data_IF_705845628810
#
_entry.id   IF_705845628810
#
_cell.length_a   1.000
_cell.length_b   1.000
_cell.length_c   1.000
_cell.angle_alpha   90.00
_cell.angle_beta   90.00
_cell.angle_gamma   90.00
#
_symmetry.space_group_name_H-M   'P 1'
#
loop_
_entity.id
_entity.type
_entity.pdbx_description
1 polymer ?
#
# COMPACT_ATOMS: atom_id res chain seq x y z
N UNK A 1 -56.42 26.81 -38.08
CA UNK A 1 -56.97 28.09 -37.47
C UNK A 1 -56.65 27.86 -36.46
N UNK A 2 -55.77 28.13 -35.95
CA UNK A 2 -55.17 29.52 -34.95
C UNK A 2 -55.61 29.29 -33.79
N UNK A 3 -55.11 29.71 -32.71
CA UNK A 3 -53.57 30.40 -32.33
C UNK A 3 -53.64 30.30 -30.90
N UNK A 4 -52.57 30.84 -30.06
CA UNK A 4 -52.16 31.06 -28.77
C UNK A 4 -52.99 31.02 -27.56
N UNK A 5 -52.39 31.28 -26.22
CA UNK A 5 -51.18 31.75 -26.26
C UNK A 5 -51.68 32.00 -24.57
N UNK A 6 -50.50 31.42 -23.75
CA UNK A 6 -50.52 31.60 -22.24
C UNK A 6 -49.50 31.70 -21.29
N UNK A 7 -47.94 31.81 -21.43
CA UNK A 7 -47.46 31.99 -19.91
C UNK A 7 -48.08 33.15 -19.17
N UNK A 8 -48.07 33.16 -18.03
CA UNK A 8 -47.10 33.82 -17.11
C UNK A 8 -46.19 33.49 -16.14
N UNK A 9 -45.49 34.24 -15.76
CA UNK A 9 -43.92 34.29 -15.51
C UNK A 9 -43.80 34.44 -13.63
N UNK A 10 -42.75 33.63 -13.06
CA UNK A 10 -42.21 34.34 -12.22
C UNK A 10 -42.46 34.34 -10.79
N UNK A 11 -42.25 33.70 -8.87
CA UNK A 11 -41.53 34.12 -8.01
C UNK A 11 -42.58 33.76 -7.08
N UNK A 12 -42.45 33.09 -6.24
CA UNK A 12 -41.55 32.86 -4.46
C UNK A 12 -41.86 31.96 -4.25
N UNK A 13 -40.46 31.45 -3.47
CA UNK A 13 -39.75 30.15 -2.35
C UNK A 13 -41.04 30.70 -1.13
N UNK A 14 -41.17 29.66 -0.50
CA UNK A 14 -40.34 29.63 1.11
C UNK A 14 -40.80 28.41 1.65
N UNK A 15 -39.58 28.34 2.29
CA UNK A 15 -39.72 27.50 3.69
C UNK A 15 -39.35 26.14 3.67
N UNK A 16 -38.56 25.43 3.91
CA UNK A 16 -37.98 23.91 4.93
C UNK A 16 -39.08 23.55 5.49
N UNK A 17 -39.33 22.12 5.65
CA UNK A 17 -39.58 21.61 6.75
C UNK A 17 -38.49 20.56 7.07
N UNK A 18 -37.68 20.78 8.54
CA UNK A 18 -36.75 20.05 8.67
C UNK A 18 -37.92 18.64 9.79
N UNK A 19 -36.68 17.57 9.52
CA UNK A 19 -36.63 16.99 10.57
C UNK A 19 -35.69 15.35 10.26
N UNK A 20 -35.09 14.78 11.29
CA UNK A 20 -34.10 15.35 11.97
C UNK A 20 -32.27 14.42 11.78
N UNK A 21 -31.57 14.78 11.81
CA UNK A 21 -30.20 14.64 12.38
C UNK A 21 -30.68 13.93 13.19
N UNK A 22 -29.77 12.09 12.91
CA UNK A 22 -29.91 11.49 14.14
C UNK A 22 -28.41 11.89 14.63
N UNK A 23 -28.16 12.45 15.66
CA UNK A 23 -27.04 12.94 16.66
C UNK A 23 -26.74 11.99 17.46
N UNK A 24 -25.38 11.40 16.66
CA UNK A 24 -24.28 10.31 18.07
C UNK A 24 -22.95 10.87 17.95
N UNK A 25 -22.87 12.07 17.85
CA UNK A 25 -21.98 12.86 18.55
C UNK A 25 -21.31 12.45 19.87
N UNK A 26 -20.09 11.43 19.59
CA UNK A 26 -19.74 11.29 21.22
C UNK A 26 -18.83 12.53 21.34
N UNK A 27 -19.46 13.40 22.33
CA UNK A 27 -18.63 14.63 22.58
C UNK A 27 -17.31 13.95 23.36
N UNK A 28 -16.16 14.01 22.88
CA UNK A 28 -14.70 13.98 23.35
C UNK A 28 -14.11 15.21 23.52
N UNK A 29 -14.40 15.98 25.00
CA UNK A 29 -13.93 17.14 25.20
C UNK A 29 -12.14 16.98 24.98
N UNK A 30 -12.20 18.29 24.61
CA UNK A 30 -11.18 19.20 24.17
C UNK A 30 -11.24 19.68 25.31
N UNK A 31 -10.04 19.44 26.57
CA UNK A 31 -9.10 20.38 27.65
C UNK A 31 -7.80 20.33 27.29
N UNK A 32 -7.36 21.53 26.68
CA UNK A 32 -5.97 21.91 26.78
C UNK A 32 -5.34 22.35 28.04
N UNK A 33 -4.54 21.07 28.06
CA UNK A 33 -3.34 21.43 29.06
C UNK A 33 -1.84 21.82 27.98
N UNK A 34 -1.80 23.19 28.28
CA UNK A 34 -0.47 23.71 27.57
C UNK A 34 0.49 22.76 28.48
N UNK A 35 1.78 21.98 27.52
CA UNK A 35 3.21 21.97 28.38
C UNK A 35 4.17 22.79 27.34
N UNK A 36 4.49 23.26 27.79
CA UNK A 36 5.77 24.51 26.75
C UNK A 36 6.69 24.02 26.63
N UNK A 37 7.04 23.62 25.40
CA UNK A 37 8.10 23.53 24.93
C UNK A 37 9.67 23.97 25.07
N UNK A 38 10.56 23.93 25.84
CA UNK A 38 11.71 24.64 25.51
C UNK A 38 12.46 24.57 24.49
N UNK A 39 12.74 25.71 23.90
CA UNK A 39 13.24 26.48 22.62
C UNK A 39 14.48 25.21 22.12
N UNK A 40 14.66 24.29 21.56
CA UNK A 40 15.94 23.69 21.39
C UNK A 40 16.69 24.25 20.30
N UNK A 41 17.52 24.74 20.96
CA UNK A 41 18.43 25.58 20.27
C UNK A 41 19.73 24.97 19.51
N UNK A 42 20.09 25.48 18.55
CA UNK A 42 20.90 24.72 17.51
C UNK A 42 22.65 24.90 18.30
N UNK A 43 22.97 24.03 17.26
CA UNK A 43 24.46 23.34 17.23
C UNK A 43 24.45 21.49 17.70
N UNK A 44 25.72 21.07 17.52
CA UNK A 44 26.32 21.07 15.76
C UNK A 44 26.44 19.77 15.49
N UNK A 45 27.42 19.13 14.31
CA UNK A 45 27.95 18.60 13.54
C UNK A 45 28.23 17.22 14.23
N UNK A 46 27.95 16.12 13.50
CA UNK A 46 28.09 14.70 13.61
C UNK A 46 29.44 14.32 13.25
N UNK A 47 30.35 13.80 14.38
CA UNK A 47 31.10 12.44 14.36
C UNK A 47 30.96 11.04 14.87
N UNK A 48 31.41 10.86 14.33
CA UNK A 48 31.78 8.74 14.97
C UNK A 48 30.87 7.85 14.84
N UNK A 49 30.55 7.75 13.50
CA UNK A 49 29.95 5.99 13.54
C UNK A 49 31.06 5.04 13.54
N UNK A 50 30.50 3.65 13.86
CA UNK A 50 31.51 2.89 14.06
C UNK A 50 31.27 1.93 12.59
N UNK A 51 32.46 2.00 11.83
CA UNK A 51 32.35 0.87 10.77
C UNK A 51 32.01 -0.54 11.15
N UNK A 52 31.29 -0.34 10.35
CA UNK A 52 30.44 -2.07 10.13
C UNK A 52 30.00 -2.24 8.20
N UNK A 53 30.30 -2.88 7.84
CA UNK A 53 30.25 -3.68 6.62
C UNK A 53 28.88 -3.45 5.57
N UNK A 54 29.90 -1.67 5.17
CA UNK A 54 29.14 -1.70 3.77
C UNK A 54 29.33 -2.62 2.51
N UNK A 55 28.37 -3.16 2.33
CA UNK A 55 28.42 -3.65 1.08
C UNK A 55 27.96 -2.07 -0.01
N UNK A 56 29.49 -1.90 -0.54
CA UNK A 56 29.54 -0.81 -1.60
C UNK A 56 28.74 -0.68 -2.35
N UNK A 57 27.35 0.38 -1.73
CA UNK A 57 26.57 0.95 -2.48
C UNK A 57 27.20 1.37 -3.99
N UNK A 58 27.14 1.00 -5.06
CA UNK A 58 27.37 1.52 -6.12
C UNK A 58 26.31 2.74 -6.27
N UNK A 59 27.29 3.85 -6.87
CA UNK A 59 26.33 5.06 -6.98
C UNK A 59 25.32 4.70 -8.49
N UNK A 60 24.06 4.74 -7.56
CA UNK A 60 23.00 4.46 -9.00
C UNK A 60 23.03 5.84 -10.17
N UNK A 61 23.80 5.79 -11.42
CA UNK A 61 23.54 6.91 -12.00
C UNK A 61 22.19 6.75 -13.03
N UNK A 62 21.23 7.10 -12.32
CA UNK A 62 20.00 7.16 -12.69
C UNK A 62 19.98 8.28 -13.86
N UNK A 63 19.67 7.81 -15.41
CA UNK A 63 19.35 8.86 -16.31
C UNK A 63 17.52 8.64 -16.28
N UNK A 64 17.58 10.47 -16.53
CA UNK A 64 16.13 10.93 -16.82
C UNK A 64 15.44 10.79 -17.71
N UNK A 65 15.23 9.41 -18.96
CA UNK A 65 14.61 9.32 -19.77
C UNK A 65 13.34 10.15 -20.40
N UNK A 66 13.35 10.48 -21.08
CA UNK A 66 11.50 11.39 -21.75
C UNK A 66 10.52 10.16 -21.02
N UNK A 67 10.38 8.92 -21.43
CA UNK A 67 9.49 8.30 -20.76
C UNK A 67 9.41 8.58 -19.44
N UNK A 68 10.54 8.15 -18.50
CA UNK A 68 10.37 8.75 -17.30
C UNK A 68 9.81 10.05 -16.49
N UNK A 69 10.20 10.96 -17.29
CA UNK A 69 9.95 12.18 -17.31
C UNK A 69 8.12 12.13 -17.68
N UNK A 70 7.75 11.81 -18.22
CA UNK A 70 6.45 11.48 -18.49
C UNK A 70 5.75 10.87 -17.61
N UNK A 71 6.02 9.80 -17.45
CA UNK A 71 5.30 9.12 -16.03
C UNK A 71 5.66 9.91 -14.81
N UNK A 72 6.77 10.30 -14.28
CA UNK A 72 6.44 11.16 -13.24
C UNK A 72 5.68 12.51 -13.33
N UNK A 73 5.18 13.14 -13.85
CA UNK A 73 4.93 13.91 -14.70
C UNK A 73 3.25 14.32 -14.57
N UNK A 74 2.89 12.85 -14.54
CA UNK A 74 1.20 12.05 -14.84
C UNK A 74 0.39 12.05 -13.60
N UNK A 75 1.15 12.30 -12.19
CA UNK A 75 -0.20 12.63 -11.02
C UNK A 75 -0.98 11.03 -11.33
N UNK A 76 0.00 10.16 -11.28
CA UNK A 76 -0.64 8.29 -11.38
C UNK A 76 -1.51 8.59 -12.14
N UNK A 77 -2.09 9.11 -13.44
CA UNK A 77 -2.92 8.69 -14.57
C UNK A 77 -2.10 8.19 -15.47
N UNK A 78 -0.75 7.58 -15.66
CA UNK A 78 -0.27 7.10 -16.25
C UNK A 78 0.12 5.60 -15.30
N UNK A 79 -0.34 4.28 -15.61
CA UNK A 79 0.70 3.19 -14.57
C UNK A 79 1.41 2.90 -15.31
N UNK A 80 2.93 2.22 -15.22
CA UNK A 80 4.42 1.96 -16.06
C UNK A 80 4.18 1.23 -16.93
N UNK A 81 3.33 -0.04 -16.37
CA UNK A 81 3.39 -1.47 -17.25
C UNK A 81 1.79 -1.23 -17.86
N UNK A 82 0.92 -0.52 -17.70
CA UNK A 82 -0.26 -0.76 -18.65
C UNK A 82 -0.63 0.86 -19.20
N UNK A 83 0.36 1.86 -18.83
CA UNK A 83 -0.03 2.76 -20.19
C UNK A 83 -1.31 3.71 -19.32
N UNK A 84 -1.91 4.81 -19.93
CA UNK A 84 -2.40 5.72 -19.78
C UNK A 84 -3.70 5.50 -18.97
N UNK A 85 -4.37 5.31 -17.84
CA UNK A 85 -5.68 5.40 -17.02
C UNK A 85 -6.81 6.47 -17.80
N UNK A 86 -7.85 5.50 -17.81
CA UNK A 86 -9.11 6.71 -18.16
C UNK A 86 -9.88 6.99 -16.89
N UNK A 87 -9.92 8.14 -16.56
CA UNK A 87 -11.19 8.33 -14.87
C UNK A 87 -12.63 8.70 -15.57
N UNK A 88 -13.40 8.11 -14.73
CA UNK A 88 -14.37 8.39 -14.28
C UNK A 88 -14.73 8.91 -13.15
N UNK A 89 -15.25 10.16 -12.77
CA UNK A 89 -15.66 10.87 -11.75
C UNK A 89 -14.47 10.59 -10.50
N UNK A 90 -13.20 10.78 -11.21
CA UNK A 90 -12.24 10.77 -10.17
C UNK A 90 -11.76 9.72 -10.33
N UNK A 91 -12.15 8.44 -10.52
CA UNK A 91 -11.50 6.81 -10.21
C UNK A 91 -11.29 6.31 -10.98
N UNK A 92 -10.15 6.12 -11.66
CA UNK A 92 -9.89 4.65 -12.50
C UNK A 92 -10.83 3.96 -12.90
N UNK A 93 -11.34 3.82 -14.35
CA UNK A 93 -12.01 3.12 -14.72
C UNK A 93 -11.28 1.72 -15.69
N UNK A 94 -10.70 0.60 -14.86
CA UNK A 94 -9.78 -0.41 -15.34
C UNK A 94 -11.04 -1.45 -15.94
N UNK A 95 -11.43 -0.84 -17.23
CA UNK A 95 -11.95 -1.74 -18.33
C UNK A 95 -10.86 -2.85 -19.11
N UNK A 96 -10.93 -3.92 -19.19
CA UNK A 96 -10.25 -4.34 -20.25
C UNK A 96 -10.87 -4.33 -21.44
N UNK A 97 -9.70 -3.98 -22.57
CA UNK A 97 -10.14 -3.92 -24.23
C UNK A 97 -9.75 -4.94 -24.33
N UNK A 98 -10.20 -6.00 -25.65
CA UNK A 98 -9.60 -7.01 -26.44
C UNK A 98 -7.88 -6.47 -27.04
N UNK A 99 -7.00 -7.13 -27.14
CA UNK A 99 -5.80 -6.85 -27.11
C UNK A 99 -4.75 -5.88 -25.98
N UNK A 100 -5.22 -5.35 -25.58
CA UNK A 100 -4.13 -4.92 -24.20
C UNK A 100 -3.90 -5.92 -23.80
N UNK A 101 -2.69 -5.99 -24.00
CA UNK A 101 -1.46 -6.91 -23.19
C UNK A 101 -1.57 -6.88 -21.46
N UNK A 102 -1.55 -8.02 -21.03
CA UNK A 102 -1.91 -7.86 -19.56
C UNK A 102 -1.14 -9.45 -19.35
N UNK A 103 -0.57 -9.64 -18.12
CA UNK A 103 0.45 -10.46 -17.52
C UNK A 103 -0.85 -12.04 -17.39
N UNK A 104 0.12 -13.39 -17.27
CA UNK A 104 -1.04 -14.48 -17.35
C UNK A 104 -0.78 -14.32 -15.12
N UNK A 105 -1.62 -14.29 -14.72
CA UNK A 105 -1.95 -14.72 -13.54
C UNK A 105 -1.72 -15.69 -12.75
N UNK A 106 -0.90 -16.55 -13.34
CA UNK A 106 -0.35 -17.88 -13.11
C UNK A 106 1.24 -17.60 -13.21
N UNK A 107 1.61 -16.44 -14.03
CA UNK A 107 3.10 -16.08 -14.23
C UNK A 107 3.48 -14.73 -13.27
N UNK A 108 3.68 -15.03 -11.97
CA UNK A 108 3.82 -14.64 -10.46
C UNK A 108 4.94 -13.60 -10.89
N UNK A 109 5.79 -14.21 -11.39
CA UNK A 109 6.87 -13.39 -11.09
C UNK A 109 6.71 -12.14 -12.47
N UNK A 110 5.97 -12.52 -13.93
CA UNK A 110 5.57 -11.59 -14.63
C UNK A 110 4.65 -10.57 -13.79
N UNK A 111 3.66 -10.65 -13.28
CA UNK A 111 2.76 -9.80 -12.42
C UNK A 111 3.69 -9.32 -11.42
N UNK A 112 4.28 -9.61 -10.96
CA UNK A 112 5.53 -8.84 -9.81
C UNK A 112 6.34 -8.02 -10.95
N UNK A 113 6.78 -8.04 -11.96
CA UNK A 113 7.21 -7.17 -13.12
C UNK A 113 6.66 -6.20 -13.35
N UNK A 114 5.19 -6.27 -13.66
CA UNK A 114 4.44 -5.57 -13.76
C UNK A 114 3.85 -4.54 -12.83
N UNK A 115 3.96 -4.84 -11.57
CA UNK A 115 3.85 -3.95 -10.36
C UNK A 115 4.98 -3.41 -9.62
N UNK A 116 6.47 -3.83 -10.52
CA UNK A 116 7.57 -2.62 -10.89
C UNK A 116 8.58 -3.51 -10.07
N UNK A 117 8.49 -4.41 -9.64
CA UNK A 117 9.87 -5.60 -8.79
C UNK A 117 10.75 -5.48 -10.48
N UNK A 118 12.29 -5.17 -9.58
CA UNK A 118 13.01 -6.01 -10.45
C UNK A 118 13.12 -7.26 -10.24
N UNK A 119 13.64 -8.04 -11.25
CA UNK A 119 14.20 -9.39 -11.15
C UNK A 119 14.82 -10.24 -10.06
N UNK A 120 16.06 -9.71 -9.66
CA UNK A 120 16.61 -10.10 -8.56
C UNK A 120 15.65 -10.03 -6.76
N UNK A 121 14.94 -8.71 -7.06
CA UNK A 121 13.95 -8.80 -5.46
C UNK A 121 13.01 -9.59 -5.91
N UNK A 122 12.67 -9.79 -7.15
CA UNK A 122 11.06 -10.98 -7.18
C UNK A 122 12.31 -12.31 -7.08
N UNK A 123 12.76 -12.94 -7.31
CA UNK A 123 13.28 -14.25 -6.58
C UNK A 123 13.79 -14.13 -5.39
N UNK A 124 14.30 -12.96 -4.62
CA UNK A 124 14.41 -13.16 -3.31
C UNK A 124 13.36 -13.18 -2.55
N UNK A 125 12.26 -12.73 -2.83
CA UNK A 125 10.55 -12.67 -1.86
C UNK A 125 10.17 -14.40 -2.76
N UNK A 126 10.29 -14.59 -3.96
CA UNK A 126 10.30 -16.22 -3.80
C UNK A 126 10.94 -17.22 -3.34
N UNK A 127 11.86 -17.06 -2.92
CA UNK A 127 12.63 -17.88 -2.42
C UNK A 127 12.06 -17.47 -0.70
N UNK A 128 12.33 -16.15 -0.25
CA UNK A 128 11.46 -16.26 0.97
C UNK A 128 9.82 -16.60 1.45
N UNK A 129 9.33 -16.87 0.09
CA UNK A 129 7.74 -17.35 0.18
C UNK A 129 7.97 -18.66 0.31
N UNK A 130 8.36 -19.24 -0.72
CA UNK A 130 8.97 -20.96 -0.24
C UNK A 130 9.57 -21.65 0.41
N UNK A 131 10.34 -20.66 1.38
CA UNK A 131 10.83 -20.95 2.66
C UNK A 131 10.01 -21.01 3.97
N UNK A 132 8.99 -19.83 4.07
CA UNK A 132 7.81 -19.64 4.75
C UNK A 132 6.34 -20.93 4.64
N UNK A 133 6.40 -20.78 3.57
CA UNK A 133 4.99 -21.75 2.84
C UNK A 133 5.71 -22.97 1.76
N UNK A 134 6.44 -23.64 2.29
CA UNK A 134 6.77 -24.80 1.51
C UNK A 134 5.80 -26.13 0.90
N UNK A 135 4.51 -26.03 2.28
CA UNK A 135 3.66 -26.52 1.46
C UNK A 135 2.23 -25.73 0.76
N UNK A 136 2.41 -24.56 0.17
CA UNK A 136 1.73 -23.77 -0.48
C UNK A 136 0.95 -24.85 -1.67
N UNK A 137 -0.11 -25.02 -1.10
CA UNK A 137 -0.59 -25.06 -2.81
C UNK A 137 -2.03 -23.97 -3.17
N UNK A 138 -1.41 -22.72 -3.38
CA UNK A 138 -1.89 -21.90 -4.80
C UNK A 138 -3.36 -22.75 -5.88
N UNK A 139 -4.09 -22.10 -5.89
CA UNK A 139 -4.87 -22.10 -7.46
C UNK A 139 -4.12 -22.00 -8.67
N UNK A 140 -4.33 -23.04 -9.57
CA UNK A 140 -3.46 -23.71 -10.59
C UNK A 140 -3.61 -22.40 -11.96
N UNK A 141 -4.76 -21.74 -12.16
CA UNK A 141 -4.70 -20.52 -12.75
C UNK A 141 -4.23 -19.11 -11.99
N UNK A 142 -4.14 -19.15 -11.16
CA UNK A 142 -2.94 -17.97 -10.03
C UNK A 142 -3.98 -16.81 -9.47
N UNK A 143 -5.42 -17.42 -9.59
CA UNK A 143 -6.58 -16.47 -9.04
C UNK A 143 -7.69 -17.33 -8.62
N UNK A 144 -8.29 -16.60 -7.48
CA UNK A 144 -9.27 -17.50 -6.51
C UNK A 144 -10.10 -16.29 -6.75
N UNK A 145 -11.49 -17.08 -5.69
CA UNK A 145 -13.06 -15.79 -5.39
C UNK A 145 -12.93 -15.86 -3.97
N UNK A 146 -12.79 -15.16 -3.09
CA UNK A 146 -12.96 -14.52 -1.93
C UNK A 146 -14.59 -13.38 -1.80
N UNK A 147 -15.33 -14.29 -1.09
CA UNK A 147 -16.60 -13.24 -0.51
C UNK A 147 -16.15 -12.62 1.02
N UNK A 148 -16.14 -10.87 0.62
CA UNK A 148 -15.85 -10.20 1.74
C UNK A 148 -16.68 -9.65 2.41
N UNK A 149 -16.52 -9.48 3.30
CA UNK A 149 -17.70 -8.53 4.25
C UNK A 149 -16.62 -6.94 5.12
N UNK A 150 -16.54 -6.05 4.19
CA UNK A 150 -16.20 -5.22 4.60
C UNK A 150 -17.20 -3.90 4.84
N UNK A 151 -17.69 -2.63 4.42
CA UNK A 151 -18.41 -2.06 4.58
C UNK A 151 -19.72 -2.75 3.68
N UNK A 152 -19.88 -3.51 2.62
CA UNK A 152 -20.39 -4.37 1.55
C UNK A 152 -20.12 -5.43 2.00
N UNK A 153 -21.21 -6.40 1.67
CA UNK A 153 -20.80 -7.61 1.76
C UNK A 153 -20.73 -7.56 -0.18
N UNK A 154 -19.67 -8.17 -0.40
CA UNK A 154 -18.97 -8.20 -2.23
C UNK A 154 -18.21 -9.83 -2.17
N UNK A 155 -18.47 -10.25 -3.42
CA UNK A 155 -17.17 -11.49 -4.04
C UNK A 155 -16.18 -10.67 -4.73
N UNK A 156 -15.20 -10.96 -4.47
CA UNK A 156 -13.69 -10.62 -5.63
C UNK A 156 -12.94 -11.72 -5.58
N UNK A 157 -12.53 -11.51 -7.02
CA UNK A 157 -11.54 -12.26 -7.67
C UNK A 157 -10.09 -11.88 -6.98
N UNK A 158 -9.42 -12.51 -6.35
CA UNK A 158 -8.30 -12.65 -5.75
C UNK A 158 -6.79 -12.76 -6.31
N UNK A 159 -6.02 -12.51 -5.83
CA UNK A 159 -4.62 -13.19 -6.68
C UNK A 159 -3.52 -13.76 -5.50
N UNK A 160 -3.99 -14.83 -4.92
CA UNK A 160 -3.71 -15.13 -3.47
C UNK A 160 -1.93 -15.12 -3.13
N UNK A 161 -1.25 -15.67 -4.42
CA UNK A 161 0.51 -15.87 -4.16
C UNK A 161 0.71 -14.12 -4.51
N UNK A 162 0.38 -13.61 -5.65
CA UNK A 162 0.89 -12.66 -6.10
C UNK A 162 0.55 -11.73 -5.02
N UNK A 163 -0.23 -11.12 -4.23
CA UNK A 163 -0.86 -10.32 -3.18
C UNK A 163 0.25 -11.07 -1.55
N UNK A 164 0.86 -12.14 -1.62
CA UNK A 164 1.17 -12.76 -0.53
C UNK A 164 2.71 -12.08 -0.82
N UNK A 165 2.56 -12.41 -2.37
CA UNK A 165 4.64 -12.29 -2.31
C UNK A 165 4.79 -10.31 -2.23
N UNK A 166 3.81 -9.33 -2.40
CA UNK A 166 3.84 -8.30 -2.46
C UNK A 166 3.76 -7.80 -1.01
N UNK A 167 2.82 -8.32 -0.29
CA UNK A 167 2.73 -7.74 1.12
C UNK A 167 4.29 -8.45 1.73
N UNK A 168 4.72 -9.08 1.28
CA UNK A 168 6.27 -9.90 1.84
C UNK A 168 7.09 -8.52 1.67
N UNK A 169 6.89 -7.87 0.49
CA UNK A 169 7.83 -6.72 -0.31
C UNK A 169 7.51 -5.70 1.06
N UNK A 170 6.04 -5.44 0.93
CA UNK A 170 6.04 -3.84 1.35
C UNK A 170 6.25 -3.96 3.06
N UNK A 171 6.29 -5.30 3.82
CA UNK A 171 6.56 -5.64 4.77
C UNK A 171 8.43 -5.18 5.30
N UNK A 172 8.67 -6.03 4.32
CA UNK A 172 10.68 -5.56 3.93
C UNK A 172 11.19 -4.55 4.15
N UNK A 173 10.10 -3.68 3.50
CA UNK A 173 9.89 -2.11 3.29
C UNK A 173 10.52 -1.69 4.17
N UNK A 174 9.43 -1.69 4.98
CA UNK A 174 9.09 -1.23 6.46
C UNK A 174 9.99 -1.46 7.44
N UNK A 175 10.78 -2.84 7.46
CA UNK A 175 11.65 -2.94 8.29
C UNK A 175 13.19 -2.96 7.96
N UNK A 176 13.16 -1.93 6.64
CA UNK A 176 13.99 -1.75 6.24
C UNK A 176 14.68 -0.36 7.16
N UNK A 177 15.66 -0.13 7.50
CA UNK A 177 16.61 1.22 8.36
C UNK A 177 17.11 1.58 7.90
N UNK A 178 18.10 1.30 7.00
CA UNK A 178 18.84 1.93 6.20
C UNK A 178 19.10 3.41 5.71
N UNK A 179 19.59 4.27 6.06
CA UNK A 179 19.93 5.84 6.10
C UNK A 179 19.37 5.53 4.37
N UNK A 180 19.04 7.13 3.58
CA UNK A 180 18.63 7.58 2.55
C UNK A 180 18.80 9.01 2.87
N UNK A 181 19.08 9.87 1.42
CA UNK A 181 19.14 11.21 1.84
C UNK A 181 17.51 11.65 1.28
N UNK A 182 17.15 12.15 2.16
CA UNK A 182 15.94 12.94 2.05
C UNK A 182 15.43 14.02 1.04
N UNK A 183 15.69 13.66 -0.31
CA UNK A 183 15.65 14.46 -1.55
C UNK A 183 14.70 13.82 -2.55
N UNK A 184 14.06 14.23 -3.49
CA UNK A 184 13.38 13.67 -4.71
C UNK A 184 14.19 12.49 -5.15
N UNK A 185 15.60 13.08 -5.40
CA UNK A 185 16.33 11.87 -6.05
C UNK A 185 16.84 10.71 -4.84
N UNK A 186 16.42 10.82 -3.63
CA UNK A 186 17.24 9.90 -2.66
C UNK A 186 16.07 9.06 -2.68
N UNK A 187 14.90 9.67 -2.31
CA UNK A 187 13.92 8.50 -2.52
C UNK A 187 13.54 7.60 -3.63
N UNK A 188 13.57 8.43 -4.94
CA UNK A 188 14.01 7.63 -6.35
C UNK A 188 15.09 6.21 -5.73
N UNK A 189 15.91 6.99 -5.79
CA UNK A 189 17.92 5.54 -5.39
C UNK A 189 17.16 4.62 -4.38
N UNK A 190 16.56 5.06 -3.42
CA UNK A 190 16.21 4.07 -2.38
C UNK A 190 14.77 3.11 -2.78
N UNK A 191 14.23 3.73 -3.44
CA UNK A 191 13.32 2.53 -4.15
C UNK A 191 13.86 2.00 -5.12
N UNK A 192 14.83 2.03 -5.80
CA UNK A 192 15.86 1.29 -6.70
C UNK A 192 16.56 0.04 -6.01
N UNK A 193 17.20 0.55 -4.83
CA UNK A 193 18.09 0.01 -3.67
C UNK A 193 17.19 -0.89 -3.22
N UNK A 194 15.89 -1.07 -3.14
CA UNK A 194 14.92 -1.62 -2.31
C UNK A 194 14.33 -2.63 -3.62
N UNK A 195 14.95 -2.36 -4.69
CA UNK A 195 14.04 -3.49 -5.88
C UNK A 195 13.19 -3.21 -6.82
N UNK A 196 12.72 -1.71 -6.66
CA UNK A 196 11.57 -0.87 -7.33
C UNK A 196 12.28 -0.98 -8.98
N UNK A 197 12.24 -1.23 -10.09
CA UNK A 197 11.95 -0.44 -11.44
C UNK A 197 12.05 0.97 -11.11
N UNK A 198 13.06 1.55 -12.28
CA UNK A 198 13.03 3.07 -12.30
C UNK A 198 11.71 3.37 -12.77
N UNK A 199 11.15 3.03 -13.15
CA UNK A 199 9.79 3.38 -13.90
C UNK A 199 8.55 3.58 -12.73
N UNK A 200 8.93 2.70 -11.92
CA UNK A 200 7.77 3.02 -10.50
C UNK A 200 8.56 3.70 -9.26
N UNK A 201 9.70 3.71 -9.13
CA UNK A 201 10.37 4.16 -8.19
C UNK A 201 10.52 6.20 -8.26
N UNK A 202 10.04 6.45 -9.48
CA UNK A 202 9.97 7.58 -9.75
C UNK A 202 9.21 8.71 -9.16
N UNK A 203 7.59 7.72 -8.83
CA UNK A 203 6.89 8.09 -7.95
C UNK A 203 7.29 7.79 -6.39
N UNK A 204 8.02 7.60 -6.26
CA UNK A 204 8.81 7.63 -4.88
C UNK A 204 9.23 9.20 -4.39
N UNK A 205 9.56 9.59 -5.84
CA UNK A 205 10.13 11.10 -5.77
C UNK A 205 9.30 12.04 -5.46
N UNK A 206 8.07 12.02 -5.11
CA UNK A 206 7.20 13.26 -5.37
C UNK A 206 7.07 13.63 -4.26
N UNK A 207 8.34 14.34 -3.58
CA UNK A 207 8.62 14.98 -2.26
C UNK A 207 8.39 16.68 -2.61
N UNK A 208 7.78 17.00 -1.30
CA UNK A 208 7.73 18.59 -0.78
C UNK A 208 8.17 19.52 -1.77
N UNK A 209 9.38 19.21 -2.27
CA UNK A 209 9.98 20.21 -3.31
C UNK A 209 10.17 19.72 -4.59
N UNK A 210 9.08 18.72 -4.69
CA UNK A 210 9.18 18.44 -6.72
C UNK A 210 8.78 19.64 -7.17
N UNK A 211 8.79 20.07 -8.03
CA UNK A 211 8.63 21.29 -8.88
C UNK A 211 6.93 20.70 -9.55
N UNK A 212 6.95 19.51 -9.98
CA UNK A 212 5.37 18.73 -10.55
C UNK A 212 4.32 18.86 -9.93
N UNK A 213 4.90 18.96 -8.54
CA UNK A 213 3.78 18.53 -6.92
C UNK A 213 2.95 20.17 -6.72
N UNK A 214 3.72 20.83 -7.13
CA UNK A 214 3.15 22.70 -6.72
C UNK A 214 1.87 23.30 -7.57
N UNK A 215 1.38 22.23 -8.40
CA UNK A 215 0.48 22.97 -9.14
C UNK A 215 -1.09 22.15 -7.99
N UNK A 216 -0.72 21.19 -7.32
CA UNK A 216 -1.80 20.50 -6.64
C UNK A 216 -1.48 20.96 -4.85
N UNK A 217 -1.84 22.07 -4.47
CA UNK A 217 -1.59 22.21 -3.08
C UNK A 217 -2.71 21.50 -1.97
N UNK A 218 -3.93 21.39 -2.17
CA UNK A 218 -4.22 19.96 -1.70
C UNK A 218 -3.56 18.65 -1.16
N UNK A 219 -3.00 18.11 -1.88
CA UNK A 219 -2.05 16.98 -1.87
C UNK A 219 -1.05 17.19 -0.33
N UNK A 220 -0.84 18.15 -0.64
CA UNK A 220 0.43 18.66 0.28
C UNK A 220 -0.47 19.70 1.68
N UNK A 221 -1.51 20.46 1.77
CA UNK A 221 -2.21 21.50 3.16
C UNK A 221 -1.99 20.20 4.02
N UNK A 222 -1.99 18.99 3.98
CA UNK A 222 -2.26 18.24 5.49
C UNK A 222 -1.25 16.80 5.59
N UNK A 223 -0.75 16.55 4.42
CA UNK A 223 -0.57 14.83 4.41
C UNK A 223 1.20 14.72 4.17
N UNK A 224 1.64 15.45 3.71
CA UNK A 224 3.01 14.97 3.70
C UNK A 224 4.29 15.61 4.85
N UNK A 225 3.91 15.13 5.98
CA UNK A 225 4.89 15.47 7.10
C UNK A 225 5.86 14.44 7.47
N UNK A 226 6.85 14.10 7.06
CA UNK A 226 7.45 13.01 7.74
C UNK A 226 6.92 11.31 7.36
N UNK A 227 7.11 11.30 6.03
CA UNK A 227 7.03 9.86 5.17
C UNK A 227 7.97 9.46 5.14
N UNK A 228 8.07 8.19 5.67
CA UNK A 228 9.87 6.94 5.34
C UNK A 228 9.58 6.33 3.88
N UNK A 229 10.68 6.05 3.59
CA UNK A 229 10.43 5.89 1.69
C UNK A 229 9.56 4.49 1.87
N UNK A 230 9.95 3.36 2.64
CA UNK A 230 8.80 2.34 2.82
C UNK A 230 6.96 3.05 3.01
N UNK A 231 6.61 4.37 3.34
CA UNK A 231 5.37 4.25 3.01
C UNK A 231 4.64 5.17 2.12
N UNK A 232 6.17 6.30 1.07
CA UNK A 232 5.90 6.57 -0.05
C UNK A 232 5.92 5.24 -0.93
N UNK A 233 6.46 4.41 -1.10
CA UNK A 233 6.67 3.19 -1.59
C UNK A 233 5.32 2.56 -1.61
N UNK A 234 4.76 2.02 -0.81
CA UNK A 234 3.33 1.57 -0.28
C UNK A 234 2.63 2.45 -1.00
N UNK A 235 2.41 3.56 -1.09
CA UNK A 235 1.70 4.12 -1.35
C UNK A 235 1.61 4.68 -2.94
N UNK A 236 3.03 4.03 -3.52
CA UNK A 236 3.20 3.90 -5.23
C UNK A 236 2.34 2.43 -5.46
N UNK A 237 3.05 1.16 -4.73
CA UNK A 237 3.11 0.29 -5.43
C UNK A 237 1.35 -0.78 -4.85
N UNK A 238 0.44 -0.21 -3.92
CA UNK A 238 -0.94 -0.41 -3.54
C UNK A 238 -2.14 0.05 -4.99
N UNK A 239 -1.63 1.07 -4.83
CA UNK A 239 -2.62 1.63 -6.25
C UNK A 239 -2.20 0.62 -7.11
N UNK A 240 -1.17 0.76 -7.93
CA UNK A 240 -0.07 -0.13 -8.89
C UNK A 240 -0.92 -1.51 -9.01
N UNK A 241 -1.09 -2.23 -7.90
CA UNK A 241 -1.40 -3.63 -7.64
C UNK A 241 -3.02 -3.80 -7.94
N UNK A 242 -3.66 -2.69 -6.93
CA UNK A 242 -5.08 -2.73 -6.97
C UNK A 242 -5.29 -2.48 -8.87
N UNK A 243 -4.67 -1.90 -9.49
CA UNK A 243 -5.08 -0.72 -10.78
C UNK A 243 -5.20 -2.25 -11.92
N UNK A 244 -3.96 -2.75 -11.51
CA UNK A 244 -3.64 -3.87 -12.17
C UNK A 244 -4.41 -5.48 -11.84
N UNK A 245 -4.96 -5.75 -10.47
CA UNK A 245 -5.72 -6.82 -10.10
C UNK A 245 -6.84 -6.44 -10.70
N UNK A 246 -7.53 -4.61 -10.62
CA UNK A 246 -9.01 -4.57 -11.71
C UNK A 246 -8.79 -5.26 -12.89
N UNK A 247 -7.63 -4.53 -13.78
CA UNK A 247 -7.70 -5.06 -15.35
C UNK A 247 -7.70 -6.50 -15.83
N UNK A 248 -7.06 -7.11 -14.80
CA UNK A 248 -7.24 -8.90 -15.17
C UNK A 248 -8.32 -9.62 -14.06
N UNK A 249 -8.71 -9.03 -13.34
CA UNK A 249 -10.39 -9.28 -13.04
C UNK A 249 -11.41 -9.16 -13.73
N UNK A 250 -11.19 -8.17 -14.52
CA UNK A 250 -12.24 -7.80 -16.09
C UNK A 250 -11.04 -7.96 -16.76
N UNK A 251 -10.43 -8.69 -17.49
CA UNK A 251 -10.06 -9.92 -18.34
C UNK A 251 -10.84 -10.78 -18.50
N UNK A 252 -11.02 -11.47 -17.20
CA UNK A 252 -11.29 -13.10 -16.85
C UNK A 252 -12.75 -13.07 -17.20
N UNK A 253 -13.95 -11.74 -17.18
CA UNK A 253 -15.17 -11.71 -17.35
C UNK A 253 -15.49 -11.48 -18.87
N UNK A 254 -14.38 -10.19 -19.38
CA UNK A 254 -14.57 -10.77 -20.89
C UNK A 254 -14.28 -12.25 -21.22
N UNK A 255 -13.19 -12.95 -21.09
CA UNK A 255 -13.18 -14.45 -21.41
C UNK A 255 -13.94 -15.42 -21.31
N UNK A 256 -15.06 -14.85 -20.27
CA UNK A 256 -15.80 -15.92 -20.21
C UNK A 256 -15.44 -16.95 -18.79
N UNK A 257 -14.14 -16.64 -18.14
CA UNK A 257 -14.01 -17.41 -16.82
C UNK A 257 -14.85 -16.91 -15.74
N UNK A 258 -15.03 -15.98 -16.02
CA UNK A 258 -16.13 -15.51 -14.56
C UNK A 258 -16.99 -14.02 -15.27
N UNK A 259 -17.84 -13.97 -13.70
CA UNK A 259 -19.07 -12.56 -14.48
C UNK A 259 -19.11 -12.06 -12.74
N UNK A 260 -20.12 -10.96 -13.43
CA UNK A 260 -20.67 -9.42 -12.66
C UNK A 260 -21.83 -9.22 -12.17
N UNK A 261 -22.56 -9.45 -10.83
CA UNK A 261 -23.52 -9.24 -10.50
C UNK A 261 -23.50 -8.10 -9.29
N UNK A 262 -24.37 -7.84 -8.75
CA UNK A 262 -24.78 -6.57 -7.60
C UNK A 262 -24.03 -7.05 -6.24
N UNK A 263 -23.41 -8.49 -6.29
CA UNK A 263 -22.91 -8.83 -4.91
C UNK A 263 -21.17 -8.87 -5.44
N UNK A 264 -20.75 -8.60 -6.56
CA UNK A 264 -19.28 -8.61 -7.32
C UNK A 264 -18.99 -9.53 -8.25
N UNK A 265 -17.92 -9.99 -8.48
CA UNK A 265 -17.64 -11.24 -9.22
C UNK A 265 -17.23 -12.34 -8.88
N UNK A 266 -17.88 -13.30 -9.90
CA UNK A 266 -17.45 -14.61 -9.15
C UNK A 266 -17.03 -15.31 -10.87
N UNK A 267 -16.16 -16.38 -10.03
CA UNK A 267 -15.51 -17.30 -10.94
C UNK A 267 -16.39 -18.20 -11.83
N UNK A 268 -16.15 -18.82 -13.32
CA UNK A 268 -16.79 -19.67 -13.54
C UNK A 268 -15.30 -21.06 -13.25
N UNK A 269 -16.17 -22.24 -12.62
CA UNK A 269 -15.08 -23.37 -12.38
C UNK A 269 -14.75 -23.73 -13.49
N UNK A 270 -13.30 -25.29 -13.17
CA UNK A 270 -13.59 -25.39 -14.77
C UNK A 270 -14.08 -26.87 -14.55
N UNK A 271 -14.82 -27.00 -15.82
CA UNK A 271 -15.49 -28.32 -16.18
C UNK A 271 -17.64 -27.14 -15.94
N UNK A 272 -17.19 -26.42 -15.50
CA UNK A 272 -18.97 -25.41 -15.41
C UNK A 272 -19.09 -24.58 -16.49
N UNK A 273 -20.56 -24.57 -17.06
CA UNK A 273 -20.94 -23.51 -18.10
C UNK A 273 -21.12 -22.22 -17.14
N UNK A 274 -20.99 -21.15 -17.75
CA UNK A 274 -21.45 -19.86 -17.35
C UNK A 274 -23.08 -19.82 -16.50
N UNK A 275 -23.99 -20.42 -17.45
CA UNK A 275 -25.59 -20.87 -16.69
C UNK A 275 -25.10 -21.58 -14.97
N UNK A 276 -24.69 -22.18 -15.46
CA UNK A 276 -24.07 -23.29 -14.34
C UNK A 276 -23.42 -22.49 -13.08
N UNK A 277 -22.71 -21.74 -13.28
CA UNK A 277 -21.78 -20.52 -12.29
C UNK A 277 -22.70 -19.75 -11.82
N UNK A 278 -23.41 -19.33 -12.79
CA UNK A 278 -25.01 -18.30 -12.12
C UNK A 278 -25.95 -18.91 -11.09
N UNK A 279 -26.12 -20.26 -11.43
CA UNK A 279 -27.65 -21.25 -10.55
C UNK A 279 -26.65 -21.25 -9.56
N UNK A 280 -25.45 -21.45 -8.92
CA UNK A 280 -24.70 -21.43 -7.90
C UNK A 280 -24.81 -20.63 -6.91
N UNK A 281 -24.90 -19.70 -7.02
CA UNK A 281 -25.17 -18.34 -6.56
C UNK A 281 -26.37 -17.83 -6.07
N UNK A 282 -27.23 -18.09 -5.24
CA UNK A 282 -28.46 -17.54 -4.72
C UNK A 282 -27.56 -17.39 -3.19
N UNK A 283 -29.55 -16.97 -3.03
CA UNK A 283 -29.71 -15.73 -1.74
C UNK A 283 -28.89 -16.76 -0.58
N UNK A 284 -29.43 -17.83 -0.41
CA UNK A 284 -29.14 -18.71 0.41
C UNK A 284 -27.47 -19.04 0.54
N UNK A 285 -26.93 -19.49 -0.61
CA UNK A 285 -25.43 -19.46 -0.76
C UNK A 285 -24.81 -17.99 -0.24
N UNK A 286 -25.48 -16.73 -0.64
CA UNK A 286 -24.72 -15.82 0.24
C UNK A 286 -25.18 -15.47 1.33
N UNK A 287 -26.25 -15.96 2.26
CA UNK A 287 -26.18 -15.82 3.58
C UNK A 287 -24.87 -16.75 3.81
N UNK A 288 -24.94 -18.16 3.69
CA UNK A 288 -23.74 -18.44 3.70
C UNK A 288 -22.48 -18.03 3.85
N UNK A 289 -21.79 -17.35 2.96
CA UNK A 289 -20.56 -16.55 2.26
C UNK A 289 -20.96 -15.53 3.45
N UNK A 290 -21.53 -14.89 3.70
CA UNK A 290 -21.74 -13.60 4.60
C UNK A 290 -21.27 -14.03 6.07
N UNK A 291 -22.13 -15.49 6.92
CA UNK A 291 -21.69 -15.99 7.69
C UNK A 291 -20.43 -16.11 8.19
N UNK A 292 -19.64 -16.93 6.40
CA UNK A 292 -18.34 -17.70 6.98
C UNK A 292 -17.09 -16.17 6.99
N UNK A 293 -17.50 -15.27 5.97
CA UNK A 293 -16.71 -13.98 5.72
C UNK A 293 -16.27 -13.10 7.05
N UNK A 294 -17.77 -13.07 8.20
CA UNK A 294 -17.73 -12.67 9.25
C UNK A 294 -16.62 -13.47 10.06
N UNK A 295 -16.71 -14.68 10.08
CA UNK A 295 -16.33 -15.64 11.06
C UNK A 295 -14.73 -15.85 11.10
N UNK A 296 -14.11 -15.84 9.66
CA UNK A 296 -13.21 -15.76 8.81
C UNK A 296 -12.03 -14.19 9.39
N UNK A 297 -13.22 -13.04 9.32
CA UNK A 297 -12.39 -11.93 9.28
C UNK A 297 -12.24 -11.69 11.22
N UNK A 298 -13.35 -12.43 12.00
CA UNK A 298 -12.98 -12.44 13.37
C UNK A 298 -12.20 -13.05 13.71
N UNK A 299 -11.51 -14.44 13.01
CA UNK A 299 -10.50 -15.15 13.15
C UNK A 299 -9.08 -14.65 13.12
N UNK A 300 -8.93 -14.18 11.51
CA UNK A 300 -8.12 -13.06 11.09
C UNK A 300 -7.70 -12.28 12.18
N UNK A 301 -8.79 -11.03 12.93
CA UNK A 301 -8.58 -10.05 13.31
C UNK A 301 -7.66 -10.49 14.80
N UNK A 302 -8.32 -12.01 15.40
CA UNK A 302 -7.96 -11.93 16.69
C UNK A 302 -6.66 -12.59 16.36
N UNK A 303 -5.82 -13.51 15.09
CA UNK A 303 -4.63 -13.26 14.67
C UNK A 303 -3.84 -12.14 14.66
N UNK A 304 -4.05 -11.37 13.73
CA UNK A 304 -3.56 -9.83 14.10
C UNK A 304 -3.15 -9.65 15.64
N UNK A 305 -4.36 -9.61 16.49
CA UNK A 305 -3.61 -9.05 17.48
C UNK A 305 -3.09 -9.80 18.06
N UNK A 306 -2.72 -11.05 18.26
CA UNK A 306 -1.86 -11.70 18.86
C UNK A 306 -0.34 -11.75 18.01
N UNK A 307 -0.46 -11.38 16.87
CA UNK A 307 0.69 -11.26 16.46
C UNK A 307 1.81 -10.18 16.64
N UNK A 308 0.67 -8.65 16.51
CA UNK A 308 1.11 -7.44 17.07
C UNK A 308 1.53 -7.57 18.70
N UNK A 309 1.12 -8.53 19.39
CA UNK A 309 1.22 -8.43 20.62
C UNK A 309 2.55 -9.24 21.70
N UNK A 310 2.92 -10.48 20.18
CA UNK A 310 4.14 -11.29 19.74
C UNK A 310 5.54 -9.87 19.58
N UNK A 311 5.01 -9.01 18.18
CA UNK A 311 6.43 -8.23 17.98
C UNK A 311 6.49 -7.27 18.83
N UNK A 312 5.32 -6.08 19.44
CA UNK A 312 5.91 -5.68 20.68
C UNK A 312 6.40 -6.46 21.78
N UNK A 313 6.01 -7.53 22.37
CA UNK A 313 7.02 -7.86 23.25
C UNK A 313 8.64 -8.18 22.89
N UNK A 314 8.48 -8.93 21.30
CA UNK A 314 10.02 -9.00 20.92
C UNK A 314 10.54 -7.53 20.66
N UNK A 315 9.87 -6.50 20.41
CA UNK A 315 10.65 -5.10 20.54
C UNK A 315 10.68 -5.02 21.96
N UNK A 316 9.78 -4.90 23.16
CA UNK A 316 10.29 -4.52 24.38
C UNK A 316 11.45 -4.99 24.66
N UNK A 317 11.18 -6.64 24.72
CA UNK A 317 12.91 -7.52 24.95
C UNK A 317 14.43 -6.94 24.00
N UNK A 318 13.91 -6.64 22.80
CA UNK A 318 15.07 -6.21 22.15
C UNK A 318 15.49 -5.00 22.85
N UNK A 319 14.70 -3.76 22.94
CA UNK A 319 15.14 -2.31 24.01
C UNK A 319 15.47 -2.65 25.38
N UNK A 320 14.85 -3.77 26.01
CA UNK A 320 15.94 -3.93 27.08
C UNK A 320 17.02 -4.73 27.53
N UNK A 321 17.37 -5.73 26.12
CA UNK A 321 18.75 -5.86 26.33
C UNK A 321 19.66 -5.28 25.63
N UNK A 322 19.13 -3.83 25.25
CA UNK A 322 20.06 -2.83 24.54
C UNK A 322 20.34 -1.56 25.57
N UNK A 323 19.30 -1.77 26.46
CA UNK A 323 19.61 -0.78 27.76
C UNK A 323 20.32 -1.51 28.68
N UNK A 324 20.22 -2.88 28.60
CA UNK A 324 21.61 -3.67 29.45
C UNK A 324 23.18 -3.43 29.11
N UNK A 325 23.06 -4.08 27.67
CA UNK A 325 24.17 -3.26 27.23
C UNK A 325 24.58 -2.32 26.99
N UNK A 326 24.09 -1.26 27.60
CA UNK A 326 24.67 0.58 27.62
C UNK A 326 24.83 0.45 28.54
N UNK A 327 24.05 -0.37 29.91
CA UNK A 327 24.22 0.27 31.44
C UNK A 327 25.99 -0.37 31.87
N UNK A 328 26.15 -1.79 30.99
CA UNK A 328 27.70 -2.68 31.50
C UNK A 328 28.60 -1.96 30.41
N UNK A 329 28.10 -1.17 29.52
CA UNK A 329 29.70 -0.48 28.86
C UNK A 329 29.44 0.43 29.77
N UNK A 330 28.78 1.34 30.21
CA UNK A 330 28.84 2.45 31.27
C UNK A 330 29.67 1.73 32.60
N UNK A 331 29.03 0.96 33.19
CA UNK A 331 29.83 0.30 34.75
C UNK A 331 31.42 -0.04 34.33
N UNK A 332 31.79 -0.47 32.93
CA UNK A 332 32.98 -0.88 32.25
C UNK A 332 33.48 0.31 32.33
N UNK A 333 33.22 1.53 31.34
CA UNK A 333 34.08 2.70 31.40
C UNK A 333 34.32 3.24 33.14
N UNK A 334 33.17 3.59 33.89
CA UNK A 334 33.57 3.73 34.82
C UNK A 334 35.10 3.03 35.85
N UNK A 335 34.75 2.25 35.49
CA UNK A 335 35.94 1.42 36.44
C UNK A 335 37.01 1.34 35.44
N UNK A 336 37.33 1.17 34.41
CA UNK A 336 38.69 1.94 32.99
C UNK A 336 38.98 3.19 33.77
N UNK A 337 38.53 3.99 34.22
CA UNK A 337 38.54 5.56 34.58
C UNK A 337 39.07 5.58 35.58
N UNK A 338 38.43 4.83 36.93
CA UNK A 338 39.10 4.68 38.43
C UNK A 338 40.18 3.82 38.24
N UNK A 339 40.51 2.62 37.45
CA UNK A 339 42.13 2.38 37.29
C UNK A 339 43.28 3.53 36.78
N UNK A 340 42.59 4.04 35.85
CA UNK A 340 43.96 5.11 34.86
C UNK A 340 44.13 6.00 36.34
N UNK A 341 43.33 6.77 37.22
CA UNK A 341 43.51 7.86 38.22
C UNK A 341 44.38 7.25 39.33
N UNK A 342 44.59 5.62 39.53
CA UNK A 342 45.14 5.18 40.71
C UNK A 342 46.65 4.55 40.30
N UNK A 343 47.15 4.59 38.92
CA UNK A 343 48.55 4.64 38.06
C UNK A 343 49.33 5.69 37.87
N UNK A 344 48.27 6.63 38.16
CA UNK A 344 49.10 8.03 37.80
C UNK A 344 49.10 8.82 39.75
N UNK A 345 48.98 8.06 40.33
CA UNK A 345 49.58 8.50 41.82
C UNK A 345 50.63 7.81 42.20
#
# INVERSE_FOLDING_TARGET
MSDADGEPKLEDHPEREDHPENENQLTRDNRLEHEDHPERHDQPEHENHSKRDTEENEPINFEWTPELVKIGTSRGTIHPSIGPLTFYRGSPECKYRPGMALPDPADTRECLRWIGLFDKKILEIEQKFNALHPDYQGPRCGYDEKFMQHAHAYNEITFPKIEEMLNMFIRGMHDDHDEFEYTHKGYIEKGIQLGLRPEFAIFCGLHETDPRALENSHLFEKGWFSLGPADIMSDTLIPSWMKLREFMATKLTYEGKAWSDRYGRWLVHEGESMEQAKARVDDREIERLKEQAIKEKKEALERFYREQARERAEDEARWAEEDRLEAEKLKQKSIDEAGQQKDEE
#
